data_IF_276963470871
#
_entry.id   IF_276963470871
#
_cell.length_a   1.000
_cell.length_b   1.000
_cell.length_c   1.000
_cell.angle_alpha   90.00
_cell.angle_beta   90.00
_cell.angle_gamma   90.00
#
_symmetry.space_group_name_H-M   'P 1'
#
loop_
_entity.id
_entity.type
_entity.pdbx_description
1 polymer ?
#
# COMPACT_ATOMS: atom_id res chain seq x y z
N UNK A 1 22.91 12.44 5.52
CA UNK A 1 23.02 14.00 5.87
C UNK A 1 24.21 13.60 6.56
N UNK A 2 25.42 14.25 6.50
CA UNK A 2 26.77 14.16 7.69
C UNK A 2 26.87 15.86 7.85
N UNK A 3 27.25 15.97 9.11
CA UNK A 3 27.75 17.21 9.35
C UNK A 3 28.84 17.59 8.79
N UNK A 4 29.06 19.29 8.22
CA UNK A 4 30.10 19.48 7.36
C UNK A 4 31.47 19.50 7.99
N UNK A 5 31.26 19.83 9.56
CA UNK A 5 33.00 19.74 10.24
C UNK A 5 33.05 17.86 10.53
N UNK A 6 32.64 17.17 9.93
CA UNK A 6 32.64 15.59 10.55
C UNK A 6 33.00 15.35 8.71
N UNK A 7 32.71 15.67 7.75
CA UNK A 7 33.07 15.43 6.39
C UNK A 7 33.79 15.75 6.12
N UNK A 8 34.82 16.90 6.14
CA UNK A 8 36.35 17.53 5.92
C UNK A 8 36.90 17.42 6.89
N UNK A 9 38.40 17.04 6.76
CA UNK A 9 39.50 16.90 7.20
C UNK A 9 40.32 18.53 7.57
N UNK A 10 41.39 18.22 8.02
CA UNK A 10 42.25 19.70 8.51
C UNK A 10 42.20 20.75 7.25
N UNK A 11 42.62 19.82 5.99
CA UNK A 11 43.09 20.48 4.43
C UNK A 11 42.07 20.78 3.38
N UNK A 12 40.41 20.77 4.56
CA UNK A 12 39.49 20.39 3.44
C UNK A 12 38.68 19.76 2.15
N UNK A 13 39.60 18.25 2.60
CA UNK A 13 39.25 17.45 1.60
C UNK A 13 38.25 16.48 2.45
N UNK A 14 37.62 15.44 1.58
CA UNK A 14 36.77 14.22 2.02
C UNK A 14 37.62 13.43 3.09
N UNK A 15 37.12 13.89 4.55
CA UNK A 15 37.24 12.77 5.34
C UNK A 15 37.26 10.70 5.39
N UNK A 16 37.75 10.40 5.98
CA UNK A 16 37.22 8.87 5.75
C UNK A 16 36.00 8.54 6.49
N UNK A 17 35.31 9.20 7.13
CA UNK A 17 33.75 8.87 7.72
C UNK A 17 32.81 9.32 6.57
N UNK A 18 33.06 10.62 5.93
CA UNK A 18 32.60 10.88 4.64
C UNK A 18 32.87 9.95 3.34
N UNK A 19 33.70 9.38 2.89
CA UNK A 19 33.82 8.44 1.76
C UNK A 19 33.47 7.08 2.67
N UNK A 20 33.37 6.74 3.34
CA UNK A 20 33.02 5.38 3.93
C UNK A 20 31.13 5.42 3.71
N UNK A 21 30.75 6.63 4.08
CA UNK A 21 29.46 6.73 3.98
C UNK A 21 29.11 7.14 2.54
N UNK A 22 29.63 7.97 1.71
CA UNK A 22 28.93 7.85 0.50
C UNK A 22 29.68 6.59 -0.49
N UNK A 23 30.21 5.67 -0.15
CA UNK A 23 30.55 4.41 -0.32
C UNK A 23 29.78 3.38 -0.26
N UNK A 24 29.10 3.42 1.20
CA UNK A 24 27.89 2.96 1.17
C UNK A 24 26.65 3.21 0.78
N UNK A 25 26.45 4.16 0.32
CA UNK A 25 25.41 4.81 -0.58
C UNK A 25 25.31 4.67 -1.96
N UNK A 26 26.77 3.63 -2.38
CA UNK A 26 26.66 3.61 -3.91
C UNK A 26 27.71 5.25 -4.63
N UNK A 27 27.90 5.99 -3.85
CA UNK A 27 28.77 7.13 -4.52
C UNK A 27 29.69 7.24 -4.28
N UNK A 28 30.64 6.30 -4.23
CA UNK A 28 31.87 6.01 -3.81
C UNK A 28 32.67 7.37 -5.23
N UNK A 29 32.57 7.17 -5.87
CA UNK A 29 32.72 8.47 -7.24
C UNK A 29 32.55 10.32 -7.10
N UNK A 30 32.15 10.12 -6.17
CA UNK A 30 31.20 12.15 -5.62
C UNK A 30 32.67 12.53 -4.59
N UNK A 31 32.83 13.84 -4.85
CA UNK A 31 33.77 14.44 -4.18
C UNK A 31 33.27 15.18 -2.92
N UNK A 32 33.29 15.86 -1.90
CA UNK A 32 32.82 17.07 -1.05
C UNK A 32 32.28 18.12 -2.00
N UNK A 33 32.77 18.48 -3.37
CA UNK A 33 32.65 19.60 -4.28
C UNK A 33 31.03 19.41 -5.27
N UNK A 34 31.08 17.89 -5.42
CA UNK A 34 29.45 17.30 -5.74
C UNK A 34 28.66 17.35 -4.52
N UNK A 35 28.86 17.90 -3.37
CA UNK A 35 27.47 18.18 -2.28
C UNK A 35 27.07 19.45 -1.97
N UNK A 36 25.77 19.48 -2.03
CA UNK A 36 24.72 20.67 -1.69
C UNK A 36 25.18 20.89 -0.19
N UNK A 37 25.41 21.91 0.22
CA UNK A 37 25.08 22.61 2.01
C UNK A 37 24.68 23.46 2.38
N UNK A 38 23.47 22.46 3.33
CA UNK A 38 22.60 22.96 3.60
C UNK A 38 22.73 22.77 5.46
N UNK A 39 21.86 23.96 6.02
CA UNK A 39 21.67 24.47 7.74
C UNK A 39 20.55 22.95 8.18
N UNK A 40 20.82 22.86 8.36
CA UNK A 40 19.55 21.90 9.34
C UNK A 40 19.07 22.35 10.55
N UNK A 41 18.84 23.67 10.43
CA UNK A 41 18.51 24.55 11.87
C UNK A 41 19.31 24.56 13.24
N UNK A 42 20.81 23.57 13.22
CA UNK A 42 21.93 23.29 14.08
C UNK A 42 23.47 23.62 13.44
N UNK A 43 23.53 23.34 12.82
CA UNK A 43 24.92 23.06 11.81
C UNK A 43 24.40 22.95 9.83
N UNK A 44 25.61 23.42 9.79
CA UNK A 44 25.40 23.06 8.33
C UNK A 44 26.14 21.90 7.93
N UNK A 45 25.28 21.14 6.95
CA UNK A 45 25.34 19.17 6.81
C UNK A 45 25.41 19.65 5.28
N UNK A 46 26.32 18.32 4.89
CA UNK A 46 26.42 17.90 3.51
C UNK A 46 25.32 16.93 3.02
N UNK A 47 24.25 17.71 1.95
CA UNK A 47 23.33 17.29 1.32
C UNK A 47 23.71 16.16 0.00
N UNK A 48 23.07 15.45 -0.54
CA UNK A 48 23.04 14.99 -2.02
C UNK A 48 21.59 14.43 -2.66
N UNK A 49 21.41 14.70 -3.86
CA UNK A 49 20.09 15.07 -4.29
C UNK A 49 20.19 14.12 -5.32
N UNK A 50 19.89 12.54 -5.65
CA UNK A 50 19.95 11.71 -6.80
C UNK A 50 18.46 11.44 -7.18
N UNK A 51 18.60 10.92 -8.35
CA UNK A 51 17.49 10.00 -9.20
C UNK A 51 17.66 9.09 -8.72
N UNK A 52 16.69 8.36 -7.81
CA UNK A 52 16.43 6.75 -7.97
C UNK A 52 15.07 6.19 -8.54
N UNK A 53 16.03 5.30 -9.38
CA UNK A 53 15.09 3.84 -9.96
C UNK A 53 13.70 3.68 -8.94
N UNK A 54 12.46 3.97 -9.94
CA UNK A 54 11.16 3.67 -8.84
C UNK A 54 11.41 1.87 -9.31
N UNK A 55 10.34 1.19 -8.49
CA UNK A 55 9.94 -0.31 -8.40
C UNK A 55 8.84 -0.16 -9.23
N UNK A 56 9.06 -1.42 -9.90
CA UNK A 56 7.78 -1.80 -10.91
C UNK A 56 7.23 -2.17 -9.97
N UNK A 57 5.22 -1.56 -9.85
CA UNK A 57 4.14 -1.41 -9.41
C UNK A 57 3.72 -2.59 -8.73
N UNK A 58 3.47 -3.76 -10.04
CA UNK A 58 2.90 -4.85 -10.25
C UNK A 58 3.93 -5.65 -9.03
N UNK A 59 5.42 -5.89 -9.14
CA UNK A 59 6.42 -6.84 -8.63
C UNK A 59 5.98 -6.22 -7.11
N UNK A 60 6.68 -4.90 -6.92
CA UNK A 60 6.39 -4.61 -5.31
C UNK A 60 5.07 -4.51 -4.39
N UNK A 61 3.77 -4.79 -5.22
CA UNK A 61 2.50 -4.89 -4.45
C UNK A 61 2.28 -5.90 -4.02
N UNK A 62 2.57 -7.34 -5.57
CA UNK A 62 2.72 -8.62 -5.34
C UNK A 62 3.43 -9.24 -3.14
N UNK A 63 4.70 -8.51 -3.73
CA UNK A 63 5.46 -8.99 -2.71
C UNK A 63 5.14 -8.49 -1.24
N UNK A 64 4.71 -6.74 -1.39
CA UNK A 64 3.86 -6.26 -0.34
C UNK A 64 2.44 -7.03 0.35
N UNK A 65 1.83 -7.43 -0.93
CA UNK A 65 -0.12 -7.95 -0.44
C UNK A 65 0.65 -9.43 0.22
N UNK A 66 1.57 -10.19 -0.30
CA UNK A 66 2.04 -11.56 0.35
C UNK A 66 2.55 -11.04 1.62
N UNK A 67 3.42 -10.51 1.84
CA UNK A 67 3.81 -10.03 3.14
C UNK A 67 3.08 -9.67 4.78
N UNK A 68 2.01 -8.81 3.90
CA UNK A 68 0.70 -8.25 4.63
C UNK A 68 -0.15 -9.65 4.90
N UNK A 69 -0.50 -9.87 4.12
CA UNK A 69 -1.80 -11.57 4.29
C UNK A 69 -0.75 -12.34 5.56
N UNK A 70 0.31 -13.02 5.12
CA UNK A 70 1.15 -13.77 6.08
C UNK A 70 0.86 -13.00 7.34
N UNK A 71 1.07 -11.72 7.74
CA UNK A 71 0.99 -11.27 8.83
C UNK A 71 0.11 -10.36 9.73
N UNK A 72 -1.12 -10.90 9.12
CA UNK A 72 -1.95 -10.44 9.33
C UNK A 72 -2.51 -10.50 10.97
N UNK A 73 -2.94 -9.70 11.79
CA UNK A 73 -2.84 -10.54 13.62
C UNK A 73 -4.49 -11.52 13.56
N UNK A 74 -4.43 -12.29 12.61
CA UNK A 74 -5.52 -12.87 13.21
C UNK A 74 -5.73 -14.04 13.41
N UNK A 75 -6.48 -14.48 15.03
CA UNK A 75 -6.18 -15.44 16.15
C UNK A 75 -6.72 -16.32 15.47
N UNK A 76 -7.28 -16.68 14.45
CA UNK A 76 -8.19 -18.34 14.28
C UNK A 76 -8.28 -18.17 12.39
N UNK A 77 -7.58 -18.68 11.91
CA UNK A 77 -7.64 -18.82 10.24
C UNK A 77 -8.79 -20.72 9.86
N UNK A 78 -9.22 -20.68 8.92
CA UNK A 78 -9.64 -21.70 8.45
C UNK A 78 -8.78 -21.86 6.90
N UNK A 79 -8.61 -23.10 6.85
CA UNK A 79 -7.96 -23.46 5.10
C UNK A 79 -9.02 -24.29 4.04
N UNK A 80 -9.11 -23.56 3.52
CA UNK A 80 -10.11 -24.18 2.15
C UNK A 80 -9.13 -24.29 0.91
N UNK A 81 -9.95 -25.00 0.08
CA UNK A 81 -9.09 -25.49 -1.45
C UNK A 81 -9.85 -24.52 -2.25
N UNK A 82 -9.03 -24.02 -3.32
CA UNK A 82 -9.30 -23.43 -4.54
C UNK A 82 -9.14 -24.45 -5.67
N UNK A 83 -9.87 -24.35 -6.69
CA UNK A 83 -9.39 -24.98 -7.62
C UNK A 83 -9.51 -27.00 -7.50
N UNK A 84 -10.77 -27.13 -5.98
CA UNK A 84 -10.71 -28.44 -6.13
C UNK A 84 -10.95 -29.76 -7.22
N UNK A 85 -10.11 -30.40 -7.32
CA UNK A 85 -10.22 -31.82 -8.31
C UNK A 85 -9.56 -31.34 -9.09
N UNK A 86 -8.84 -29.99 -9.53
CA UNK A 86 -7.77 -29.93 -10.99
C UNK A 86 -6.41 -29.67 -10.35
N UNK A 87 -5.77 -29.62 -11.71
CA UNK A 87 -4.03 -29.80 -11.44
C UNK A 87 -3.47 -28.07 -10.41
N UNK A 88 -4.77 -27.43 -10.67
CA UNK A 88 -4.43 -26.15 -10.21
C UNK A 88 -4.69 -26.14 -8.38
N UNK A 89 -5.23 -27.23 -8.09
CA UNK A 89 -5.41 -27.32 -6.43
C UNK A 89 -4.50 -26.54 -5.56
N UNK A 90 -4.90 -25.68 -4.39
CA UNK A 90 -4.41 -25.00 -3.73
C UNK A 90 -4.71 -24.89 -2.29
N UNK A 91 -4.21 -25.31 -1.50
CA UNK A 91 -5.01 -24.93 0.16
C UNK A 91 -4.41 -23.80 0.53
N UNK A 92 -5.49 -22.44 0.95
CA UNK A 92 -5.13 -21.53 0.97
C UNK A 92 -5.74 -21.31 2.42
N UNK A 93 -4.93 -21.00 3.32
CA UNK A 93 -5.75 -20.66 5.10
C UNK A 93 -5.98 -19.34 4.94
N UNK A 94 -6.69 -18.41 5.59
CA UNK A 94 -7.72 -17.34 5.71
C UNK A 94 -8.72 -17.21 6.86
N UNK A 95 -9.35 -16.24 6.96
CA UNK A 95 -10.39 -15.99 8.38
C UNK A 95 -11.88 -16.72 7.01
N UNK A 96 -11.86 -16.20 5.93
CA UNK A 96 -12.96 -17.10 5.16
C UNK A 96 -12.48 -17.40 3.75
N UNK A 97 -13.20 -17.66 3.05
CA UNK A 97 -12.89 -18.24 1.59
C UNK A 97 -12.98 -16.39 0.78
N UNK A 98 -11.71 -16.09 -0.04
CA UNK A 98 -11.62 -15.07 -0.35
C UNK A 98 -12.01 -15.55 -2.05
N UNK A 99 -13.77 -14.48 -2.18
CA UNK A 99 -14.08 -14.99 -3.65
C UNK A 99 -13.66 -13.36 -4.81
N UNK A 100 -13.35 -12.41 -4.30
CA UNK A 100 -13.06 -11.42 -5.41
C UNK A 100 -11.89 -10.77 -4.56
N UNK A 101 -10.83 -10.12 -5.59
CA UNK A 101 -9.64 -9.04 -5.30
C UNK A 101 -9.81 -8.21 -6.07
N UNK A 102 -10.03 -7.09 -5.60
CA UNK A 102 -9.92 -5.94 -6.77
C UNK A 102 -8.69 -5.04 -6.62
N UNK A 103 -7.99 -4.90 -7.51
CA UNK A 103 -7.09 -4.31 -7.44
C UNK A 103 -6.81 -2.80 -8.24
N UNK A 104 -7.14 -1.99 -8.40
CA UNK A 104 -6.49 -1.04 -9.79
C UNK A 104 -5.77 0.24 -8.94
N UNK A 105 -5.40 1.02 -10.68
CA UNK A 105 -4.52 1.81 -10.36
C UNK A 105 -5.35 2.30 -11.38
N UNK A 106 -5.78 3.97 -11.29
CA UNK A 106 -6.68 4.65 -12.54
C UNK A 106 -7.60 3.45 -12.78
N UNK A 107 -7.73 3.11 -14.13
CA UNK A 107 -8.61 2.11 -14.82
C UNK A 107 -7.67 1.32 -15.09
N UNK A 108 -6.93 1.05 -14.57
CA UNK A 108 -5.96 -0.14 -15.13
C UNK A 108 -6.01 -1.15 -13.80
N UNK A 109 -6.21 -2.54 -14.41
CA UNK A 109 -6.13 -3.89 -13.23
C UNK A 109 -4.93 -3.85 -13.18
N UNK A 110 -4.54 -4.20 -12.02
CA UNK A 110 -3.07 -4.20 -11.22
C UNK A 110 -2.59 -6.18 -11.57
N UNK A 111 -2.28 -6.31 -12.04
CA UNK A 111 -2.61 -8.14 -12.10
C UNK A 111 -1.38 -8.70 -11.08
N UNK A 112 -1.98 -8.49 -9.58
CA UNK A 112 -1.27 -9.72 -8.99
C UNK A 112 -2.74 -10.53 -8.04
N UNK A 113 -1.95 -12.00 -7.43
CA UNK A 113 -3.02 -12.60 -7.06
C UNK A 113 -2.83 -12.78 -5.63
N UNK A 114 -3.96 -12.59 -5.15
CA UNK A 114 -4.01 -12.45 -3.26
C UNK A 114 -4.77 -14.11 -2.88
N UNK A 115 -4.91 -14.90 -1.89
CA UNK A 115 -4.84 -16.01 -1.75
C UNK A 115 -5.22 -17.11 -3.05
N UNK A 116 -4.56 -17.00 -3.86
CA UNK A 116 -4.98 -18.06 -5.37
C UNK A 116 -6.10 -17.34 -5.87
N UNK A 117 -6.38 -15.99 -5.81
CA UNK A 117 -7.58 -15.40 -6.91
C UNK A 117 -7.11 -14.16 -6.83
N UNK A 118 -6.79 -14.06 -8.96
CA UNK A 118 -6.42 -13.03 -9.04
C UNK A 118 -7.06 -11.42 -9.01
N UNK A 119 -6.47 -10.76 -9.51
CA UNK A 119 -7.15 -9.34 -9.01
C UNK A 119 -8.16 -8.80 -10.41
N UNK A 120 -8.97 -8.50 -10.46
CA UNK A 120 -9.78 -7.97 -11.09
C UNK A 120 -10.67 -6.27 -10.82
N UNK A 121 -11.54 -6.09 -11.69
CA UNK A 121 -12.13 -4.82 -11.14
C UNK A 121 -13.79 -5.38 -11.22
N UNK A 122 -14.14 -6.19 -10.91
CA UNK A 122 -15.59 -6.95 -10.26
C UNK A 122 -15.28 -6.50 -8.73
N UNK A 123 -16.33 -6.36 -8.32
CA UNK A 123 -16.83 -6.23 -6.91
C UNK A 123 -18.46 -6.98 -6.83
N UNK A 124 -18.66 -6.73 -5.57
CA UNK A 124 -20.24 -7.20 -5.34
C UNK A 124 -20.44 -6.32 -4.11
N UNK A 125 -21.67 -5.77 -4.35
CA UNK A 125 -22.50 -5.17 -3.28
C UNK A 125 -23.07 -5.96 -2.73
N UNK A 126 -24.18 -5.16 -1.88
CA UNK A 126 -24.92 -5.89 -0.91
C UNK A 126 -26.07 -6.61 -1.72
N UNK A 127 -25.67 -7.90 -0.89
CA UNK A 127 -26.28 -9.45 -1.31
C UNK A 127 -27.76 -10.11 -1.85
N UNK A 128 -28.26 -8.84 -0.95
CA UNK A 128 -30.13 -8.76 -1.57
C UNK A 128 -30.46 -7.93 -2.80
N UNK A 129 -29.51 -6.65 -2.78
CA UNK A 129 -30.36 -5.40 -2.75
C UNK A 129 -29.53 -4.73 -4.53
N UNK A 130 -28.61 -5.61 -4.53
CA UNK A 130 -27.65 -4.98 -5.44
C UNK A 130 -27.33 -5.97 -6.87
N UNK A 131 -27.69 -5.68 -7.91
CA UNK A 131 -26.81 -6.57 -8.92
C UNK A 131 -25.45 -7.19 -8.57
N UNK A 132 -25.22 -8.69 -8.95
CA UNK A 132 -23.62 -9.09 -8.76
C UNK A 132 -23.07 -8.66 -9.36
N UNK A 133 -21.60 -8.68 -9.28
CA UNK A 133 -20.70 -8.27 -9.95
C UNK A 133 -20.60 -7.09 -10.70
N UNK A 134 -20.47 -5.91 -9.93
CA UNK A 134 -20.33 -4.38 -10.07
C UNK A 134 -18.92 -4.59 -10.72
N UNK A 135 -18.86 -3.75 -11.97
CA UNK A 135 -17.87 -3.89 -12.89
C UNK A 135 -17.38 -1.97 -12.47
N UNK A 136 -16.06 -2.19 -11.83
CA UNK A 136 -15.56 -0.48 -11.28
C UNK A 136 -14.71 -0.26 -12.30
N UNK A 137 -15.08 0.67 -12.87
CA UNK A 137 -13.98 1.28 -13.91
C UNK A 137 -12.97 2.63 -13.80
N UNK A 138 -13.06 3.18 -12.85
CA UNK A 138 -11.87 3.47 -12.33
C UNK A 138 -11.58 3.48 -10.61
N UNK A 139 -10.70 3.10 -10.29
CA UNK A 139 -10.31 3.18 -8.70
C UNK A 139 -11.45 4.43 -7.88
N UNK A 140 -11.04 5.67 -8.57
CA UNK A 140 -11.84 6.91 -7.65
C UNK A 140 -13.49 6.56 -7.89
N UNK A 141 -14.07 5.99 -8.78
CA UNK A 141 -15.40 5.35 -8.50
C UNK A 141 -15.89 4.54 -7.94
N UNK A 142 -15.32 3.66 -6.97
CA UNK A 142 -15.10 2.80 -6.29
C UNK A 142 -16.11 3.20 -5.32
N UNK A 143 -16.04 4.42 -4.12
CA UNK A 143 -16.90 4.30 -3.55
C UNK A 143 -18.31 4.92 -3.98
N UNK A 144 -18.38 5.78 -5.06
CA UNK A 144 -19.97 6.07 -5.37
C UNK A 144 -20.47 4.98 -5.90
N UNK A 145 -19.77 3.79 -6.93
CA UNK A 145 -20.59 3.07 -7.07
C UNK A 145 -20.90 2.25 -6.01
N UNK A 146 -19.91 1.40 -5.06
CA UNK A 146 -20.95 0.91 -3.69
C UNK A 146 -22.08 1.50 -2.97
N UNK A 147 -21.82 2.80 -3.05
CA UNK A 147 -23.03 3.31 -2.36
C UNK A 147 -24.22 3.72 -3.53
N UNK A 148 -24.53 3.98 -4.60
CA UNK A 148 -25.13 3.73 -5.48
C UNK A 148 -26.03 2.50 -6.15
N UNK A 149 -25.42 2.15 -7.07
CA UNK A 149 -25.58 0.49 -7.46
C UNK A 149 -25.32 -0.78 -6.75
N UNK A 150 -24.51 -0.57 -5.64
CA UNK A 150 -24.08 -1.52 -4.51
C UNK A 150 -24.42 -1.72 -3.15
N UNK A 151 -25.32 -0.59 -3.35
CA UNK A 151 -26.49 -0.51 -2.04
C UNK A 151 -25.18 -0.87 -1.06
N UNK A 152 -24.30 -0.16 -0.59
CA UNK A 152 -23.77 -0.28 0.67
C UNK A 152 -22.36 0.87 0.80
N UNK A 153 -22.68 1.55 2.24
CA UNK A 153 -21.96 2.42 2.54
C UNK A 153 -20.18 1.73 2.88
N UNK A 154 -19.07 2.17 2.15
CA UNK A 154 -17.78 1.39 2.16
C UNK A 154 -17.34 2.02 3.27
N UNK A 155 -17.18 3.50 3.38
CA UNK A 155 -16.48 4.05 4.72
C UNK A 155 -16.82 4.22 5.82
N UNK A 156 -15.95 3.24 6.98
CA UNK A 156 -16.59 3.09 8.16
C UNK A 156 -17.61 3.91 9.26
N UNK A 157 -16.68 5.30 8.74
CA UNK A 157 -16.86 6.60 10.13
C UNK A 157 -18.45 6.71 9.30
N UNK A 158 -18.71 7.26 7.93
CA UNK A 158 -19.44 7.79 8.00
C UNK A 158 -20.73 6.57 7.78
N UNK A 159 -20.52 5.34 7.76
CA UNK A 159 -21.72 4.79 8.40
C UNK A 159 -22.06 4.01 9.57
N UNK A 160 -20.70 4.59 10.39
CA UNK A 160 -21.28 4.56 11.70
C UNK A 160 -21.97 6.01 12.21
N UNK A 161 -21.50 7.06 11.18
CA UNK A 161 -22.58 8.60 12.11
C UNK A 161 -23.80 7.79 11.49
N UNK A 162 -23.80 7.78 10.29
CA UNK A 162 -25.79 7.48 10.07
C UNK A 162 -26.14 6.44 10.78
N UNK A 163 -25.63 5.75 10.90
CA UNK A 163 -26.35 4.52 12.22
C UNK A 163 -26.81 5.87 13.58
N UNK A 164 -25.31 6.33 14.13
CA UNK A 164 -25.69 7.24 15.56
C UNK A 164 -26.82 8.30 15.33
N UNK A 165 -26.82 8.79 14.01
CA UNK A 165 -28.12 9.53 13.40
C UNK A 165 -29.51 8.66 13.31
N UNK A 166 -29.76 7.72 12.85
CA UNK A 166 -30.39 6.47 12.94
C UNK A 166 -31.28 6.55 14.01
N UNK A 167 -30.62 6.28 14.98
CA UNK A 167 -30.74 5.89 15.97
C UNK A 167 -31.15 6.84 16.81
N UNK A 168 -30.62 8.08 17.52
CA UNK A 168 -31.25 9.08 17.99
C UNK A 168 -32.30 9.48 17.39
N UNK A 169 -32.73 9.49 16.07
CA UNK A 169 -33.65 10.33 15.43
C UNK A 169 -35.34 9.36 16.29
N UNK A 170 -35.11 7.83 15.93
CA UNK A 170 -35.36 6.92 16.66
C UNK A 170 -35.75 6.81 18.04
N UNK A 171 -35.15 7.17 18.64
CA UNK A 171 -35.24 6.96 20.56
C UNK A 171 -36.01 8.51 20.54
N UNK A 172 -35.64 9.73 19.78
CA UNK A 172 -36.47 10.58 20.39
C UNK A 172 -37.54 10.86 20.14
N UNK A 173 -38.21 10.32 19.55
CA UNK A 173 -39.91 9.67 18.57
C UNK A 173 -40.77 8.92 19.66
N UNK A 174 -39.69 8.63 20.95
CA UNK A 174 -40.48 7.66 22.06
C UNK A 174 -40.34 8.89 22.96
#
# INVERSE_FOLDING_TARGET
VLPVKVGLDADGKASASLIKKLDAMGFADKTPDDLEIENDGKQDVFFISYMQAGAILVDVLQSVLTEVAAKLPIPKVMTYQIHAGTMGEQDVAFVRPVKRVLVLWGDEVVPVNVFGVPADRLTDGHRFMSEPALSVKNAEDYTHLLRGAGMVEPDFNVRRESIYEQLKLKAGTH
#
